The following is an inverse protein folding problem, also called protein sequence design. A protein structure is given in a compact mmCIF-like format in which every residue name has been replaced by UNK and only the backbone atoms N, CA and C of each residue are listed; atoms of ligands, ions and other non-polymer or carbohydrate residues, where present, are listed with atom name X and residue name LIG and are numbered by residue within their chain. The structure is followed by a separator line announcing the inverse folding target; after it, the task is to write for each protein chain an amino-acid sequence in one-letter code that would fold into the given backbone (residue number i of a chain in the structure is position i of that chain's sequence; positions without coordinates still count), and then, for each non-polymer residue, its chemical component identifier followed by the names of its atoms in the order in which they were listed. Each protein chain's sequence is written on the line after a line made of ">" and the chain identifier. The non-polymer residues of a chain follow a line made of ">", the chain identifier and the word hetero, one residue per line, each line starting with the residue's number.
data_IF_010147345176
#
_entry.id   IF_010147345176
#
_cell.length_a   1.000
_cell.length_b   1.000
_cell.length_c   1.000
_cell.angle_alpha   90.00
_cell.angle_beta   90.00
_cell.angle_gamma   90.00
#
_symmetry.space_group_name_H-M   'P 1'
#
loop_
_entity.id
_entity.type
_entity.pdbx_description
1 polymer ?
#
# COMPACT_ATOMS: atom_id res chain seq x y z
N UNK A 1 28.76 14.18 -19.23
CA UNK A 1 28.55 14.72 -18.07
C UNK A 1 28.55 13.59 -17.13
N UNK A 2 29.46 14.14 -15.77
CA UNK A 2 29.41 12.87 -14.76
C UNK A 2 28.09 13.52 -13.71
N UNK A 3 27.08 13.11 -14.01
CA UNK A 3 25.93 13.51 -12.84
C UNK A 3 26.25 12.55 -11.34
N UNK A 4 26.60 12.80 -10.82
CA UNK A 4 26.57 12.52 -8.91
C UNK A 4 25.89 13.58 -7.55
N UNK A 5 25.17 12.62 -7.01
CA UNK A 5 24.35 13.53 -5.74
C UNK A 5 25.83 14.75 -5.32
N UNK A 6 25.13 15.27 -4.56
CA UNK A 6 25.79 15.97 -3.15
C UNK A 6 25.85 15.26 -1.91
N UNK A 7 27.08 14.80 -1.50
CA UNK A 7 27.05 13.75 -0.28
C UNK A 7 26.99 14.91 0.81
N UNK A 8 25.70 15.56 1.25
CA UNK A 8 25.39 16.76 2.15
C UNK A 8 24.65 15.69 3.60
N UNK A 9 24.77 14.84 4.18
CA UNK A 9 23.80 14.35 5.45
C UNK A 9 23.27 15.38 6.17
N UNK A 10 23.73 16.56 6.53
CA UNK A 10 23.37 17.75 7.34
C UNK A 10 21.75 18.50 6.76
N UNK A 11 22.03 17.89 4.68
CA UNK A 11 20.66 18.38 5.01
C UNK A 11 19.72 17.57 4.36
N UNK A 12 20.51 15.87 4.10
CA UNK A 12 19.43 14.87 3.87
C UNK A 12 18.45 14.47 4.90
N UNK A 13 17.75 15.35 5.68
CA UNK A 13 17.41 15.10 7.04
C UNK A 13 15.90 15.19 6.94
N UNK A 14 15.40 14.89 6.06
CA UNK A 14 13.93 14.83 5.93
C UNK A 14 13.53 13.68 5.09
N UNK A 15 12.82 12.77 5.89
CA UNK A 15 12.01 11.66 5.18
C UNK A 15 10.68 12.10 4.23
N UNK A 16 10.77 11.77 3.05
CA UNK A 16 9.75 11.91 2.18
C UNK A 16 8.69 10.80 2.22
N UNK A 17 7.66 10.49 2.76
CA UNK A 17 6.42 9.64 1.68
C UNK A 17 6.02 10.23 1.15
N UNK A 18 6.37 9.13 0.02
CA UNK A 18 6.16 9.90 -1.51
C UNK A 18 4.83 8.70 -1.91
N UNK A 19 3.94 9.04 -2.20
CA UNK A 19 2.62 8.28 -2.57
C UNK A 19 1.99 8.60 -4.43
N UNK A 20 2.40 7.79 -4.93
CA UNK A 20 2.42 7.88 -6.44
C UNK A 20 2.78 6.57 -7.57
N UNK A 21 2.25 7.00 -8.56
CA UNK A 21 1.95 6.00 -9.86
C UNK A 21 3.65 5.55 -10.35
N UNK A 22 3.29 4.91 -11.57
CA UNK A 22 4.51 4.25 -12.35
C UNK A 22 5.87 5.37 -12.30
N UNK A 23 5.19 6.35 -12.84
CA UNK A 23 6.26 7.71 -13.43
C UNK A 23 7.38 7.70 -12.21
N UNK A 24 6.72 7.67 -10.90
CA UNK A 24 7.80 7.79 -9.24
C UNK A 24 9.20 6.08 -9.61
N UNK A 25 8.56 6.05 -10.01
CA UNK A 25 10.03 4.34 -10.29
C UNK A 25 11.03 5.01 -11.03
N UNK A 26 11.18 6.23 -11.48
CA UNK A 26 12.45 6.65 -12.40
C UNK A 26 13.30 7.21 -11.04
N UNK A 27 12.63 8.29 -10.66
CA UNK A 27 13.34 9.19 -9.38
C UNK A 27 13.66 7.92 -8.29
N UNK A 28 12.88 6.64 -7.87
CA UNK A 28 13.21 5.78 -7.21
C UNK A 28 14.45 4.96 -7.40
N UNK A 29 15.27 4.64 -9.12
CA UNK A 29 15.72 3.74 -9.34
C UNK A 29 17.31 5.06 -9.70
N UNK A 30 16.89 6.24 -9.54
CA UNK A 30 18.23 7.32 -9.63
C UNK A 30 18.48 7.24 -7.99
N UNK A 31 17.90 7.06 -6.90
CA UNK A 31 18.44 6.95 -6.00
C UNK A 31 17.99 7.93 -5.13
N UNK A 32 16.80 8.97 -5.24
CA UNK A 32 16.28 10.74 -4.93
C UNK A 32 15.92 9.86 -3.80
N UNK A 33 14.92 8.89 -3.10
CA UNK A 33 14.86 8.27 -1.98
C UNK A 33 15.85 8.65 -0.50
N UNK A 34 17.18 7.72 -1.33
CA UNK A 34 18.59 7.63 -0.49
C UNK A 34 19.01 8.67 -0.32
N UNK A 35 19.00 9.36 -1.58
CA UNK A 35 19.97 10.83 -1.60
C UNK A 35 19.51 12.31 -1.17
N UNK A 36 18.37 12.59 -1.65
CA UNK A 36 17.29 13.67 -1.38
C UNK A 36 16.40 13.57 -0.17
N UNK A 37 15.86 12.75 0.27
CA UNK A 37 14.40 12.81 0.76
C UNK A 37 15.02 11.57 2.15
N UNK A 38 16.08 11.92 2.76
CA UNK A 38 16.26 11.24 3.91
C UNK A 38 16.42 9.62 3.89
N UNK A 39 16.06 9.10 3.31
CA UNK A 39 15.53 7.37 3.24
C UNK A 39 14.22 7.11 3.19
N UNK A 40 13.49 8.56 2.63
CA UNK A 40 11.88 8.13 2.71
C UNK A 40 11.64 7.11 1.64
N UNK A 41 10.09 6.96 2.15
CA UNK A 41 9.88 5.32 1.55
C UNK A 41 8.83 5.84 -0.01
N UNK A 42 9.08 4.71 -0.60
CA UNK A 42 7.82 5.64 -2.25
C UNK A 42 6.52 4.45 -1.90
N UNK A 43 5.27 4.40 -1.63
CA UNK A 43 3.96 3.76 -2.01
C UNK A 43 3.57 3.70 -3.22
N UNK A 44 3.62 2.76 -4.10
CA UNK A 44 2.74 2.85 -5.49
C UNK A 44 1.28 2.93 -5.17
N UNK A 45 0.85 3.58 -5.93
CA UNK A 45 -0.75 3.38 -5.29
C UNK A 45 -1.14 3.46 -4.40
N UNK A 46 -0.98 3.97 -3.20
CA UNK A 46 -0.91 3.56 -1.52
C UNK A 46 -1.18 1.83 -1.45
N UNK A 47 -0.47 1.00 -2.16
CA UNK A 47 -0.73 -0.13 -2.07
C UNK A 47 0.07 -1.06 -2.29
N UNK A 48 1.45 -0.99 -2.63
CA UNK A 48 2.41 -1.78 -2.51
C UNK A 48 3.75 -0.57 -1.89
N UNK A 49 4.42 -0.91 -1.18
CA UNK A 49 5.91 -0.53 -0.62
C UNK A 49 7.22 -0.82 -1.37
N UNK A 50 8.13 0.45 -1.93
CA UNK A 50 8.93 0.25 -2.61
C UNK A 50 10.57 1.23 -1.65
N UNK A 51 11.62 0.64 -1.73
CA UNK A 51 11.75 -0.85 -1.94
C UNK A 51 10.90 -1.18 -0.61
N UNK A 52 10.73 -2.94 -0.93
CA UNK A 52 10.12 -3.08 -0.02
C UNK A 52 10.76 -4.05 1.27
N UNK A 53 10.21 -3.47 2.19
CA UNK A 53 11.18 -3.93 3.65
C UNK A 53 10.76 -5.05 4.02
N UNK A 54 11.81 -5.93 4.93
CA UNK A 54 11.79 -7.24 5.60
C UNK A 54 10.21 -7.83 5.97
N UNK A 55 9.64 -6.68 6.55
CA UNK A 55 8.64 -6.85 7.27
C UNK A 55 7.03 -6.47 6.83
N UNK A 56 6.99 -5.87 5.70
CA UNK A 56 5.71 -5.53 5.04
C UNK A 56 6.32 -5.02 3.41
N UNK A 57 5.05 -5.59 2.36
CA UNK A 57 5.00 -5.58 0.98
C UNK A 57 4.50 -4.90 0.34
N UNK A 58 2.81 -4.45 1.17
CA UNK A 58 2.01 -3.75 1.02
C UNK A 58 1.55 -2.77 2.19
N UNK A 59 0.92 -1.52 1.66
CA UNK A 59 0.85 -0.65 2.77
C UNK A 59 -0.03 -0.90 3.72
N UNK A 60 -0.97 -2.20 3.54
CA UNK A 60 -1.97 -2.21 5.07
C UNK A 60 -1.10 -2.95 6.09
N UNK A 61 -0.26 -3.14 5.52
CA UNK A 61 0.65 -4.04 6.76
C UNK A 61 0.87 -3.72 7.75
N UNK A 62 1.53 -2.13 7.72
CA UNK A 62 1.93 -1.08 8.16
C UNK A 62 0.83 -0.12 8.71
N UNK A 63 1.24 0.58 10.13
CA UNK A 63 0.37 1.57 10.88
C UNK A 63 0.58 2.89 10.33
N UNK A 64 -0.68 3.40 9.70
CA UNK A 64 -0.22 4.24 8.78
C UNK A 64 -0.05 5.54 10.02
N UNK A 65 -0.57 5.84 10.99
CA UNK A 65 -0.13 6.68 11.91
C UNK A 65 1.56 7.06 12.02
N UNK A 66 1.78 5.89 12.41
CA UNK A 66 3.82 5.63 12.58
C UNK A 66 3.93 6.06 11.25
N UNK A 67 3.90 5.53 10.24
CA UNK A 67 4.19 6.47 8.72
C UNK A 67 4.28 7.48 8.83
N UNK A 68 2.66 8.31 8.95
CA UNK A 68 3.57 9.41 8.66
C UNK A 68 3.76 10.73 9.85
N UNK A 69 3.69 10.06 11.23
CA UNK A 69 4.09 10.48 11.79
C UNK A 69 6.44 10.49 11.64
N UNK A 70 6.32 10.16 11.49
CA UNK A 70 8.16 9.71 11.02
C UNK A 70 7.96 10.31 9.64
N UNK A 71 7.45 9.95 8.64
CA UNK A 71 7.79 11.13 7.46
C UNK A 71 7.09 12.17 7.85
N UNK A 72 8.24 13.42 7.53
CA UNK A 72 8.01 15.06 7.77
C UNK A 72 7.31 15.59 6.38
N UNK A 73 7.38 14.98 5.67
CA UNK A 73 6.44 15.40 4.61
C UNK A 73 6.29 14.20 3.57
N UNK A 74 4.61 14.30 3.10
CA UNK A 74 4.28 13.61 2.46
C UNK A 74 3.72 14.20 1.19
N UNK A 75 3.84 13.28 0.21
CA UNK A 75 4.10 14.11 -1.55
C UNK A 75 3.35 13.15 -2.15
N UNK A 76 2.09 13.54 -2.61
CA UNK A 76 1.20 13.29 -3.77
C UNK A 76 1.80 13.45 -5.22
N UNK A 77 1.74 12.32 -6.51
CA UNK A 77 2.79 12.66 -7.05
C UNK A 77 2.14 11.97 -8.25
N UNK A 78 1.30 12.29 -9.15
CA UNK A 78 0.37 11.08 -10.40
C UNK A 78 0.36 12.42 -11.64
N UNK A 79 0.41 11.48 -12.48
CA UNK A 79 0.86 11.64 -13.77
C UNK A 79 -0.90 12.44 -14.42
N UNK A 80 -1.38 12.49 -14.95
CA UNK A 80 -3.01 13.20 -15.50
C UNK A 80 -3.95 11.80 -16.03
N UNK A 81 -3.21 11.18 -16.40
CA UNK A 81 -4.02 9.83 -16.38
C UNK A 81 -4.45 9.02 -15.20
N UNK A 82 -3.47 9.15 -14.33
CA UNK A 82 -4.21 8.32 -13.00
C UNK A 82 -5.18 9.50 -12.16
N UNK A 83 -5.29 10.87 -12.10
CA UNK A 83 -5.98 11.85 -11.24
C UNK A 83 -7.55 11.16 -10.98
N UNK A 84 -8.18 10.74 -11.87
CA UNK A 84 -9.44 10.06 -11.53
C UNK A 84 -9.45 9.19 -10.04
N UNK A 85 -8.36 8.43 -9.91
CA UNK A 85 -7.54 7.76 -8.06
C UNK A 85 -7.26 8.69 -7.72
N UNK A 86 -7.11 10.01 -7.98
CA UNK A 86 -5.85 10.85 -7.14
C UNK A 86 -5.62 10.32 -5.05
N UNK A 87 -4.64 9.97 -5.32
CA UNK A 87 -4.02 9.28 -3.60
C UNK A 87 -4.65 8.03 -3.67
N UNK A 88 -5.70 7.47 -4.07
CA UNK A 88 -5.97 5.99 -3.79
C UNK A 88 -6.54 5.59 -2.83
N UNK A 89 -7.19 6.42 -1.93
CA UNK A 89 -7.81 6.32 -0.86
C UNK A 89 -7.29 6.99 0.15
N UNK A 90 -5.85 7.52 0.14
CA UNK A 90 -4.69 7.60 1.36
C UNK A 90 -5.53 8.96 1.50
N UNK A 91 -5.86 9.87 1.11
CA UNK A 91 -6.27 11.17 1.77
C UNK A 91 -7.42 11.11 3.09
N UNK A 92 -8.40 10.38 2.24
CA UNK A 92 -9.55 10.13 2.86
C UNK A 92 -9.32 9.12 4.44
N UNK A 93 -8.16 8.36 3.85
CA UNK A 93 -7.61 7.19 5.19
C UNK A 93 -6.85 7.93 6.08
N UNK A 94 -6.34 9.19 5.63
CA UNK A 94 -5.02 9.93 6.62
C UNK A 94 -5.99 11.03 7.24
N UNK A 95 -7.26 11.70 6.69
CA UNK A 95 -8.26 12.82 7.34
C UNK A 95 -9.06 11.76 7.94
N UNK A 96 -9.18 10.37 7.72
CA UNK A 96 -10.47 9.64 9.60
C UNK A 96 -9.55 9.54 9.81
N UNK A 97 -8.32 8.86 9.68
CA UNK A 97 -7.33 8.73 11.17
C UNK A 97 -7.23 10.09 11.72
N UNK A 98 -6.74 11.14 11.35
CA UNK A 98 -6.47 12.24 12.22
C UNK A 98 -7.65 12.68 12.96
N UNK A 99 -8.95 12.82 12.47
CA UNK A 99 -10.42 12.99 12.94
C UNK A 99 -11.32 12.51 13.76
N UNK A 100 -10.94 10.90 13.35
CA UNK A 100 -11.90 9.91 14.18
C UNK A 100 -10.99 8.47 14.04
N UNK A 101 -9.51 8.63 14.78
CA UNK A 101 -8.85 7.54 15.03
C UNK A 101 -9.43 6.07 15.47
N UNK A 102 -10.43 6.10 16.04
CA UNK A 102 -11.61 5.04 16.47
C UNK A 102 -12.14 4.33 15.42
N UNK A 103 -12.89 5.11 14.74
CA UNK A 103 -13.80 4.49 13.07
C UNK A 103 -12.19 4.37 12.08
N UNK A 104 -11.10 5.13 12.66
CA UNK A 104 -10.21 4.37 11.15
C UNK A 104 -9.39 3.30 11.90
N UNK A 105 -9.33 2.84 13.05
CA UNK A 105 -8.81 1.60 13.52
C UNK A 105 -9.79 0.12 13.28
N UNK A 106 -10.68 0.67 13.54
CA UNK A 106 -12.52 -0.21 13.12
C UNK A 106 -12.21 -0.76 11.76
N UNK A 107 -12.12 0.17 10.94
CA UNK A 107 -12.36 0.36 9.52
C UNK A 107 -10.80 -0.87 8.73
N UNK A 108 -9.52 -0.32 9.55
CA UNK A 108 -8.29 -0.78 8.94
C UNK A 108 -8.19 -2.28 9.57
N UNK A 109 -8.45 -2.49 10.63
CA UNK A 109 -8.75 -3.70 11.41
C UNK A 109 -9.18 -4.86 10.66
N UNK A 110 -10.56 -4.58 10.02
CA UNK A 110 -11.83 -5.13 9.19
C UNK A 110 -10.85 -5.31 7.62
N UNK A 111 -10.20 -4.35 6.93
CA UNK A 111 -9.58 -4.45 5.93
C UNK A 111 -8.19 -5.24 5.96
N UNK A 112 -7.77 -4.99 7.18
CA UNK A 112 -6.73 -6.05 7.34
C UNK A 112 -7.15 -7.57 7.28
N UNK A 113 -7.79 -7.95 8.44
CA UNK A 113 -8.37 -9.53 8.21
C UNK A 113 -9.08 -9.84 6.69
N UNK A 114 -9.35 -9.24 6.12
CA UNK A 114 -10.39 -9.49 4.62
C UNK A 114 -9.05 -9.85 3.90
N UNK A 115 -7.09 -8.70 3.85
CA UNK A 115 -6.80 -8.82 3.10
C UNK A 115 -5.66 -10.36 3.07
N UNK A 116 -5.41 -10.52 4.64
CA UNK A 116 -5.08 -11.53 5.13
C UNK A 116 -5.20 -12.61 4.39
N UNK A 117 -7.16 -12.93 4.72
CA UNK A 117 -7.75 -13.95 4.58
C UNK A 117 -7.35 -14.26 2.49
N UNK A 118 -7.74 -13.55 1.89
CA UNK A 118 -6.99 -13.02 0.74
C UNK A 118 -6.05 -14.30 -0.17
N UNK A 119 -4.82 -13.39 0.80
CA UNK A 119 -3.62 -13.72 0.55
C UNK A 119 -3.00 -14.83 1.03
N UNK A 120 -3.92 -15.42 2.18
CA UNK A 120 -4.14 -16.89 2.49
C UNK A 120 -4.85 -18.01 1.37
N UNK A 121 -5.75 -17.82 0.98
CA UNK A 121 -6.43 -18.46 0.05
C UNK A 121 -5.46 -18.09 -1.68
N UNK A 122 -4.60 -17.01 -2.00
CA UNK A 122 -3.81 -17.32 -3.03
C UNK A 122 -2.81 -17.94 -2.84
N UNK A 123 -2.34 -18.41 -1.81
CA UNK A 123 -0.85 -18.92 -1.44
C UNK A 123 -1.28 -20.41 -1.07
N UNK A 124 -2.38 -20.44 -0.56
CA UNK A 124 -2.78 -22.07 -0.16
C UNK A 124 -3.37 -22.75 -1.53
N UNK A 125 -2.66 -23.96 -2.19
CA UNK A 125 -3.19 -24.73 -3.25
C UNK A 125 -4.36 -25.17 -3.01
N UNK A 126 -5.12 -25.72 -2.00
CA UNK A 126 -6.42 -26.07 -2.45
C UNK A 126 -7.43 -25.10 -2.30
N UNK A 127 -7.28 -23.79 -1.44
CA UNK A 127 -8.34 -23.15 -0.77
C UNK A 127 -8.59 -22.15 -2.74
N UNK A 128 -7.36 -21.64 -3.28
CA UNK A 128 -7.02 -21.39 -4.83
C UNK A 128 -7.91 -22.33 -5.40
N UNK A 129 -7.98 -23.55 -5.32
CA UNK A 129 -8.45 -24.36 -6.93
C UNK A 129 -10.26 -24.32 -6.62
N UNK A 130 -10.67 -24.49 -5.03
CA UNK A 130 -12.00 -24.23 -4.60
C UNK A 130 -12.24 -23.06 -4.94
N UNK A 131 -11.76 -21.92 -5.52
CA UNK A 131 -11.98 -20.49 -5.60
C UNK A 131 -12.14 -20.59 -6.96
N UNK A 132 -10.92 -21.16 -7.33
CA UNK A 132 -11.21 -21.43 -9.53
C UNK A 132 -13.15 -22.17 -9.45
N UNK A 133 -12.72 -23.21 -9.10
CA UNK A 133 -14.46 -23.81 -8.87
C UNK A 133 -15.76 -23.02 -9.01
N UNK A 134 -15.50 -22.10 -8.19
CA UNK A 134 -16.51 -21.12 -7.37
C UNK A 134 -16.07 -20.28 -8.95
N UNK A 135 -15.50 -19.51 -9.32
CA UNK A 135 -15.53 -18.88 -10.26
C UNK A 135 -15.99 -19.28 -11.66
N UNK A 136 -15.94 -20.45 -12.16
CA UNK A 136 -16.31 -21.02 -13.76
C UNK A 136 -17.72 -21.25 -13.05
N UNK A 137 -18.58 -21.52 -11.54
CA UNK A 137 -19.54 -22.00 -11.54
C UNK A 137 -20.43 -20.82 -11.40
N UNK A 138 -19.61 -19.94 -10.90
CA UNK A 138 -20.60 -18.78 -10.90
C UNK A 138 -20.41 -17.50 -11.97
N UNK A 139 -19.92 -18.03 -13.23
CA UNK A 139 -19.16 -17.09 -13.85
C UNK A 139 -18.48 -15.63 -13.37
N UNK A 140 -17.95 -15.79 -12.12
CA UNK A 140 -17.72 -14.37 -12.05
C UNK A 140 -15.96 -14.13 -12.15
N UNK A 141 -15.39 -13.35 -11.96
CA UNK A 141 -13.99 -13.59 -11.60
C UNK A 141 -13.01 -13.97 -10.72
N UNK A 142 -12.16 -14.45 -10.79
CA UNK A 142 -11.28 -15.54 -10.16
C UNK A 142 -11.10 -14.20 -8.82
N UNK A 143 -10.72 -13.26 -8.86
CA UNK A 143 -10.76 -11.92 -7.50
C UNK A 143 -12.04 -11.95 -6.66
N UNK A 144 -12.49 -11.79 -7.70
CA UNK A 144 -14.18 -11.77 -6.92
C UNK A 144 -14.64 -13.24 -6.64
N UNK A 145 -13.90 -14.35 -7.25
CA UNK A 145 -14.37 -15.28 -6.03
C UNK A 145 -14.07 -15.69 -4.81
N UNK A 146 -12.14 -15.35 -5.08
CA UNK A 146 -11.36 -15.28 -4.05
C UNK A 146 -11.79 -14.50 -2.83
N UNK A 147 -12.44 -13.16 -3.07
CA UNK A 147 -13.15 -12.84 -2.09
C UNK A 147 -14.53 -13.34 -1.40
N UNK A 148 -15.19 -13.52 -2.00
CA UNK A 148 -16.53 -13.98 -1.33
C UNK A 148 -15.81 -15.17 -0.39
N UNK A 149 -14.88 -16.28 -1.04
CA UNK A 149 -14.43 -16.93 0.27
C UNK A 149 -13.81 -16.43 1.26
N UNK A 150 -12.48 -15.28 0.92
CA UNK A 150 -12.14 -14.34 2.20
C UNK A 150 -13.30 -14.25 3.40
N UNK A 151 -14.70 -13.47 2.43
CA UNK A 151 -15.86 -13.74 3.60
C UNK A 151 -16.33 -14.20 4.33
N UNK A 152 -16.52 -15.51 3.38
CA UNK A 152 -17.40 -16.75 4.41
C UNK A 152 -16.10 -17.26 5.30
N UNK A 153 -15.46 -17.03 5.03
CA UNK A 153 -14.10 -17.41 6.09
C UNK A 153 -14.38 -16.97 7.39
N UNK A 154 -14.23 -15.29 7.18
CA UNK A 154 -14.79 -14.39 8.21
C UNK A 154 -15.57 -14.79 9.19
N UNK A 155 -17.03 -14.87 8.46
CA UNK A 155 -17.89 -15.02 9.04
C UNK A 155 -18.09 -16.32 9.53
N UNK A 156 -18.04 -17.36 9.39
CA UNK A 156 -17.70 -18.90 9.87
C UNK A 156 -16.75 -18.97 11.17
N UNK A 157 -16.03 -17.76 11.59
CA UNK A 157 -15.18 -17.90 12.53
C UNK A 157 -15.75 -17.05 14.35
N UNK A 158 -16.86 -16.59 13.62
CA UNK A 158 -17.42 -16.01 14.46
C UNK A 158 -18.77 -16.68 15.26
#
# INVERSE_FOLDING_TARGET
>A
PQIQFENRPDKNIFPVLTIGDSYWYGPVYMGIQQYCFGGGSFWYYNNKIVPKPENASEAWELDLKTELLQHKVVMLVYSDANLSDFGNGFIESAYTLFQNPKLFYQHASQQKQLKSAIQTIRQTPYLLKASTNLSESKHISLDSAIRIMAHRQLTNTL
#
